data_IF_806298985938
#
_entry.id   IF_806298985938
#
_cell.length_a   1.000
_cell.length_b   1.000
_cell.length_c   1.000
_cell.angle_alpha   90.00
_cell.angle_beta   90.00
_cell.angle_gamma   90.00
#
_symmetry.space_group_name_H-M   'P 1'
#
loop_
_entity.id
_entity.type
_entity.pdbx_description
1 polymer ?
#
# COMPACT_ATOMS: atom_id res chain seq x y z
N UNK A 1 -52.43 9.03 10.22
CA UNK A 1 -51.46 9.27 10.75
C UNK A 1 -50.32 8.39 10.02
N UNK A 2 -49.27 9.24 9.37
CA UNK A 2 -48.33 8.37 8.70
C UNK A 2 -47.79 7.03 9.82
N UNK A 3 -47.21 5.51 9.49
CA UNK A 3 -46.71 4.56 10.49
C UNK A 3 -45.40 4.75 10.07
N UNK A 4 -44.78 5.31 11.17
CA UNK A 4 -43.58 5.57 11.18
C UNK A 4 -42.50 4.09 11.33
N UNK A 5 -41.15 3.95 10.58
CA UNK A 5 -40.51 2.76 10.53
C UNK A 5 -39.14 2.84 10.99
N UNK A 6 -38.42 2.01 12.06
CA UNK A 6 -37.26 2.81 12.65
C UNK A 6 -36.74 1.51 12.71
N UNK A 7 -35.46 1.15 11.98
CA UNK A 7 -34.45 0.15 12.57
C UNK A 7 -33.94 0.99 13.52
N UNK A 8 -33.54 0.05 14.68
CA UNK A 8 -32.22 0.25 16.19
C UNK A 8 -31.31 -0.70 15.94
N UNK A 9 -29.90 -0.32 16.44
CA UNK A 9 -29.80 -1.00 16.83
C UNK A 9 -28.17 -0.67 17.84
N UNK A 10 -27.21 -1.66 18.10
CA UNK A 10 -25.69 -1.36 18.62
C UNK A 10 -25.26 -1.83 17.97
N UNK A 11 -23.72 -1.30 17.87
CA UNK A 11 -22.65 -2.00 17.32
C UNK A 11 -21.99 -2.27 18.71
N UNK A 12 -21.94 -3.93 18.66
CA UNK A 12 -20.63 -4.68 19.53
C UNK A 12 -19.66 -5.01 18.77
N UNK A 13 -18.67 -4.37 19.56
CA UNK A 13 -17.56 -4.59 19.31
C UNK A 13 -16.53 -6.10 19.46
N UNK A 14 -15.77 -6.54 19.04
CA UNK A 14 -14.89 -7.21 20.58
C UNK A 14 -14.26 -6.78 21.30
N UNK A 15 -13.63 -5.72 20.99
CA UNK A 15 -12.62 -4.91 22.07
C UNK A 15 -13.51 -3.44 21.84
N UNK A 16 -14.10 -3.15 23.28
CA UNK A 16 -14.64 -1.87 23.47
C UNK A 16 -13.71 -0.26 22.88
N UNK A 17 -12.15 -0.83 22.97
CA UNK A 17 -11.68 0.33 22.73
C UNK A 17 -11.83 1.10 21.19
N UNK A 18 -12.08 0.54 20.05
CA UNK A 18 -11.85 0.84 18.99
C UNK A 18 -12.59 1.78 18.46
N UNK A 19 -14.38 2.12 18.97
CA UNK A 19 -15.16 2.76 18.22
C UNK A 19 -14.84 4.03 18.74
N UNK A 20 -13.56 4.92 19.43
CA UNK A 20 -13.26 6.08 19.66
C UNK A 20 -12.56 6.20 18.11
N UNK A 21 -11.58 5.59 18.12
CA UNK A 21 -10.62 6.04 17.28
C UNK A 21 -11.16 5.52 15.49
N UNK A 22 -11.97 4.94 15.35
CA UNK A 22 -12.95 4.68 13.81
C UNK A 22 -13.25 6.07 13.32
N UNK A 23 -13.69 7.29 13.92
CA UNK A 23 -14.44 8.13 13.70
C UNK A 23 -15.66 8.45 13.55
N UNK A 24 -16.08 9.45 12.38
CA UNK A 24 -17.87 8.66 12.31
C UNK A 24 -18.02 7.64 11.08
N UNK A 25 -19.18 7.11 12.02
CA UNK A 25 -19.79 6.04 11.45
C UNK A 25 -21.05 5.94 10.99
N UNK A 26 -21.76 5.65 10.10
CA UNK A 26 -22.73 5.53 9.26
C UNK A 26 -23.53 4.20 9.25
N UNK A 27 -24.79 4.30 9.77
CA UNK A 27 -25.88 2.95 9.09
C UNK A 27 -26.48 3.44 7.94
N UNK A 28 -26.49 2.98 7.06
CA UNK A 28 -27.36 2.84 6.08
C UNK A 28 -28.31 1.19 5.78
N UNK A 29 -29.73 1.81 5.16
CA UNK A 29 -30.50 0.76 5.20
C UNK A 29 -30.95 1.23 3.80
N UNK A 30 -30.92 -0.34 2.94
CA UNK A 30 -31.15 -0.40 1.62
C UNK A 30 -32.72 -1.76 1.43
N UNK A 31 -33.35 -1.13 0.81
CA UNK A 31 -34.44 -1.97 0.14
C UNK A 31 -33.77 -3.35 -0.75
N UNK A 32 -34.37 -4.08 -1.52
CA UNK A 32 -34.13 -5.18 -2.19
C UNK A 32 -33.47 -4.94 -3.52
N UNK A 33 -34.25 -3.66 -3.96
CA UNK A 33 -33.45 -3.30 -5.11
C UNK A 33 -32.05 -3.00 -4.72
N UNK A 34 -31.64 -2.20 -3.79
CA UNK A 34 -30.24 -1.88 -3.41
C UNK A 34 -30.56 -0.20 -2.96
N UNK A 35 -31.76 0.55 -3.29
CA UNK A 35 -32.21 1.76 -2.98
C UNK A 35 -31.62 2.09 -1.29
N UNK A 36 -31.14 3.47 -1.16
CA UNK A 36 -31.39 3.64 0.13
C UNK A 36 -33.14 4.48 0.94
N UNK A 37 -33.26 3.41 1.49
CA UNK A 37 -34.63 4.23 2.11
C UNK A 37 -34.51 4.53 3.91
N UNK A 38 -33.26 4.54 4.19
CA UNK A 38 -32.77 5.47 5.30
C UNK A 38 -31.80 5.48 5.82
N UNK A 39 -30.83 6.54 6.59
CA UNK A 39 -29.65 6.66 6.72
C UNK A 39 -29.51 7.22 7.86
N UNK A 40 -28.53 7.03 8.96
CA UNK A 40 -28.51 7.07 10.13
C UNK A 40 -26.71 8.01 10.39
N UNK A 41 -26.62 8.50 11.40
CA UNK A 41 -25.07 8.09 12.25
C UNK A 41 -25.15 7.54 13.24
N UNK A 42 -24.05 6.25 13.59
CA UNK A 42 -23.97 5.98 14.55
C UNK A 42 -23.28 6.86 15.62
N UNK A 43 -23.59 6.58 16.78
CA UNK A 43 -23.27 7.53 17.95
C UNK A 43 -22.02 6.96 18.66
N UNK A 44 -20.69 7.69 19.27
CA UNK A 44 -19.79 7.53 19.81
C UNK A 44 -20.22 5.99 20.73
N UNK A 45 -21.55 5.89 21.04
CA UNK A 45 -21.40 4.54 22.07
C UNK A 45 -21.81 3.39 21.24
N UNK A 46 -21.75 3.63 20.02
CA UNK A 46 -22.45 2.16 18.98
C UNK A 46 -23.99 2.14 18.19
N UNK A 47 -24.58 3.56 19.11
CA UNK A 47 -26.14 3.40 19.16
C UNK A 47 -26.17 3.64 17.63
N UNK A 48 -27.39 3.13 17.30
CA UNK A 48 -27.71 4.21 16.18
C UNK A 48 -29.48 3.66 15.74
N UNK A 49 -30.19 4.45 15.12
CA UNK A 49 -31.68 4.44 15.17
C UNK A 49 -32.14 5.05 13.32
N UNK A 50 -32.44 4.31 12.99
CA UNK A 50 -32.42 5.19 11.30
C UNK A 50 -34.01 4.77 11.15
N UNK A 51 -33.81 6.05 10.86
CA UNK A 51 -35.88 6.43 10.20
C UNK A 51 -35.66 5.89 8.87
N UNK A 52 -37.19 4.46 8.45
CA UNK A 52 -37.02 4.24 7.03
C UNK A 52 -38.00 4.61 6.27
N UNK A 53 -38.25 4.95 5.02
CA UNK A 53 -39.31 5.32 4.43
C UNK A 53 -39.97 3.98 3.56
N UNK A 54 -40.73 3.21 4.86
CA UNK A 54 -41.84 2.28 4.30
C UNK A 54 -43.26 2.53 4.30
N UNK A 55 -43.78 1.36 3.86
CA UNK A 55 -45.47 1.59 3.38
C UNK A 55 -45.14 0.48 4.34
N UNK A 56 -45.25 -0.33 4.47
CA UNK A 56 -44.95 -1.97 5.57
C UNK A 56 -43.88 -2.66 5.56
N UNK A 57 -43.98 -3.53 6.30
CA UNK A 57 -42.77 -4.39 6.70
C UNK A 57 -42.47 -5.08 5.76
N UNK A 58 -40.97 -5.28 5.71
CA UNK A 58 -40.04 -5.39 4.36
C UNK A 58 -38.95 -5.76 4.77
N UNK A 59 -38.20 -6.49 4.10
CA UNK A 59 -36.95 -7.04 3.81
C UNK A 59 -35.91 -6.05 3.45
N UNK A 60 -35.06 -5.82 4.19
CA UNK A 60 -34.04 -4.88 4.19
C UNK A 60 -32.75 -5.14 4.47
N UNK A 61 -31.72 -4.25 3.55
CA UNK A 61 -30.18 -4.71 4.04
C UNK A 61 -29.32 -3.31 5.25
N UNK A 62 -28.96 -3.85 6.04
CA UNK A 62 -28.35 -2.54 6.65
C UNK A 62 -27.14 -2.73 6.47
N UNK A 63 -26.22 -1.52 6.08
CA UNK A 63 -25.20 -1.82 5.93
C UNK A 63 -23.93 -0.78 6.70
N UNK A 64 -23.21 -0.90 7.83
CA UNK A 64 -22.40 -0.04 8.28
C UNK A 64 -21.10 0.05 7.97
N UNK A 65 -20.63 1.65 8.06
CA UNK A 65 -19.09 1.51 8.23
C UNK A 65 -18.71 2.85 8.26
N UNK A 66 -17.55 3.66 7.48
CA UNK A 66 -17.11 4.65 7.91
C UNK A 66 -17.86 5.98 7.36
N UNK A 67 -18.24 7.07 7.63
CA UNK A 67 -18.56 7.96 6.73
C UNK A 67 -17.59 8.38 6.01
N UNK A 68 -18.56 7.77 4.49
CA UNK A 68 -17.30 8.27 3.30
C UNK A 68 -18.81 8.18 2.21
N UNK A 69 -20.01 8.49 2.35
CA UNK A 69 -21.24 8.43 1.57
C UNK A 69 -22.06 7.54 1.20
N UNK A 70 -23.42 7.71 0.55
CA UNK A 70 -23.76 6.24 0.52
C UNK A 70 -23.69 5.86 -0.35
N UNK A 71 -22.83 6.22 -1.98
CA UNK A 71 -22.78 5.41 -2.76
C UNK A 71 -21.38 4.43 -2.65
N UNK A 72 -20.44 5.16 -1.53
CA UNK A 72 -19.09 4.55 -1.51
C UNK A 72 -19.56 3.38 -0.68
N UNK A 73 -20.23 3.37 0.84
CA UNK A 73 -20.64 2.42 1.57
C UNK A 73 -21.55 1.48 0.81
N UNK A 74 -22.00 1.67 -0.15
CA UNK A 74 -22.86 0.25 -1.14
C UNK A 74 -21.50 -0.45 -1.95
N UNK A 75 -20.94 0.10 -2.41
CA UNK A 75 -19.87 -0.49 -3.06
C UNK A 75 -18.48 -1.12 -2.47
N UNK A 76 -18.20 -0.56 -1.20
CA UNK A 76 -17.26 -1.30 -0.34
C UNK A 76 -18.03 -2.92 0.55
N UNK A 77 -16.37 -3.44 1.18
CA UNK A 77 -16.80 -4.71 1.62
C UNK A 77 -16.98 -4.05 2.94
N UNK A 78 -18.08 -2.90 3.39
CA UNK A 78 -18.32 -3.37 4.99
C UNK A 78 -19.19 -4.17 5.48
N UNK A 79 -19.60 -3.79 7.02
CA UNK A 79 -20.60 -4.58 7.37
C UNK A 79 -21.67 -4.56 6.68
N UNK A 80 -22.48 -5.36 6.31
CA UNK A 80 -23.86 -5.88 5.98
C UNK A 80 -24.54 -6.95 6.50
N UNK A 81 -25.72 -6.81 6.46
CA UNK A 81 -26.68 -7.54 7.40
C UNK A 81 -28.27 -7.90 6.72
N UNK A 82 -28.51 -8.88 6.33
CA UNK A 82 -30.05 -8.82 6.30
C UNK A 82 -30.86 -8.93 6.89
N UNK A 83 -31.76 -8.32 6.67
CA UNK A 83 -32.92 -8.10 7.90
C UNK A 83 -34.54 -8.84 7.29
N UNK A 84 -35.36 -9.62 7.98
CA UNK A 84 -36.08 -10.10 7.56
C UNK A 84 -37.63 -8.99 7.78
N UNK A 85 -38.67 -9.12 7.09
CA UNK A 85 -39.70 -8.38 6.90
C UNK A 85 -40.79 -9.02 8.52
N UNK A 86 -40.34 -10.40 8.80
CA UNK A 86 -40.87 -11.20 10.20
C UNK A 86 -40.58 -10.77 10.95
N UNK A 87 -39.48 -9.77 11.06
CA UNK A 87 -38.63 -9.50 12.30
C UNK A 87 -39.44 -8.33 12.89
N UNK A 88 -40.00 -7.54 12.41
CA UNK A 88 -40.67 -5.99 12.91
C UNK A 88 -41.38 -6.68 13.97
N UNK A 89 -41.45 -5.58 14.66
CA UNK A 89 -42.51 -5.16 16.05
C UNK A 89 -43.08 -4.22 16.37
N UNK A 90 -44.41 -4.49 16.40
CA UNK A 90 -44.99 -3.19 16.45
C UNK A 90 -45.31 -2.12 17.39
N UNK A 91 -44.89 -1.12 18.01
CA UNK A 91 -44.36 0.02 18.36
C UNK A 91 -45.33 0.92 18.64
N UNK A 92 -45.90 1.55 19.83
CA UNK A 92 -46.66 2.58 19.39
C UNK A 92 -46.76 3.97 18.25
N UNK A 93 -47.36 3.68 17.75
CA UNK A 93 -47.94 4.42 16.65
C UNK A 93 -46.97 4.37 14.66
N UNK A 94 -46.47 2.84 15.18
CA UNK A 94 -45.35 2.46 13.81
C UNK A 94 -44.68 1.12 14.10
N UNK A 95 -43.54 0.86 13.38
CA UNK A 95 -42.93 -0.80 13.43
C UNK A 95 -41.30 -0.20 13.96
N UNK A 96 -40.94 -1.29 14.58
CA UNK A 96 -39.82 -0.90 15.41
C UNK A 96 -38.59 -2.32 15.09
N UNK A 97 -37.79 -2.47 14.13
CA UNK A 97 -36.66 -3.53 14.24
C UNK A 97 -35.58 -3.39 15.08
N UNK A 98 -35.59 -4.00 15.94
CA UNK A 98 -34.11 -4.12 16.75
C UNK A 98 -33.33 -5.40 16.61
N UNK A 99 -32.04 -4.71 16.04
CA UNK A 99 -30.77 -5.27 15.18
C UNK A 99 -29.54 -5.59 16.28
N UNK A 100 -29.21 -7.03 16.73
CA UNK A 100 -27.91 -7.15 17.35
C UNK A 100 -26.86 -7.25 16.30
N UNK A 101 -26.32 -6.32 16.17
CA UNK A 101 -24.69 -5.68 15.42
C UNK A 101 -23.38 -6.02 15.84
N UNK A 102 -23.44 -7.62 15.69
CA UNK A 102 -21.94 -7.90 16.16
C UNK A 102 -20.97 -7.48 14.75
N UNK A 103 -19.96 -6.76 15.09
CA UNK A 103 -18.85 -6.35 13.80
C UNK A 103 -17.53 -6.70 14.41
N UNK A 104 -16.91 -7.72 13.23
CA UNK A 104 -15.59 -8.34 13.46
C UNK A 104 -14.54 -7.59 13.59
N UNK A 105 -13.34 -7.95 14.79
CA UNK A 105 -12.46 -7.02 14.73
C UNK A 105 -11.63 -6.95 13.48
N UNK A 106 -11.68 -7.97 12.98
CA UNK A 106 -11.01 -8.07 11.42
C UNK A 106 -11.19 -6.38 10.12
N UNK A 107 -12.81 -6.54 10.25
CA UNK A 107 -13.11 -5.73 9.35
C UNK A 107 -12.88 -4.06 10.08
N UNK A 108 -13.15 -4.04 11.59
CA UNK A 108 -12.82 -3.12 12.41
C UNK A 108 -11.34 -2.47 11.96
N UNK A 109 -10.33 -3.34 11.87
CA UNK A 109 -8.54 -3.08 11.42
C UNK A 109 -8.74 -2.76 9.79
N UNK A 110 -9.74 -2.57 9.49
CA UNK A 110 -10.02 -2.19 7.86
C UNK A 110 -10.33 -0.64 8.26
N UNK A 111 -10.69 0.24 9.11
CA UNK A 111 -11.49 1.07 8.87
C UNK A 111 -10.20 1.96 9.72
N UNK A 112 -9.51 1.45 10.42
CA UNK A 112 -8.54 2.17 11.47
C UNK A 112 -7.29 3.14 10.74
N UNK A 113 -6.32 3.53 10.70
CA UNK A 113 -5.39 4.25 10.34
C UNK A 113 -4.26 3.52 11.13
N UNK A 114 -3.52 2.35 10.66
CA UNK A 114 -2.08 1.93 11.56
C UNK A 114 -0.95 2.81 11.90
N UNK A 115 -1.05 2.99 13.29
CA UNK A 115 0.28 3.50 13.66
C UNK A 115 1.60 3.20 13.64
N UNK A 116 2.42 3.55 12.85
CA UNK A 116 3.84 3.13 12.14
C UNK A 116 4.49 4.13 13.01
N UNK A 117 5.68 3.73 13.40
CA UNK A 117 6.56 3.93 13.59
C UNK A 117 8.15 3.50 13.19
N UNK A 118 8.67 4.34 12.47
CA UNK A 118 10.12 4.04 11.98
C UNK A 118 11.13 4.81 13.16
N UNK A 119 12.44 4.42 13.30
CA UNK A 119 13.37 4.82 13.99
C UNK A 119 14.89 4.12 13.01
N UNK A 120 16.06 5.20 13.05
CA UNK A 120 17.07 4.52 13.05
C UNK A 120 18.27 5.27 12.55
N UNK A 121 19.50 5.01 12.70
CA UNK A 121 21.06 6.04 13.06
C UNK A 121 21.31 6.49 11.35
N UNK A 122 21.64 7.97 11.60
CA UNK A 122 22.51 8.58 10.25
C UNK A 122 23.91 8.58 10.43
N UNK A 123 24.40 7.55 9.57
CA UNK A 123 25.89 7.70 9.93
C UNK A 123 26.49 7.87 9.02
N UNK A 124 27.82 8.23 9.05
CA UNK A 124 28.84 8.65 7.48
C UNK A 124 29.89 7.76 7.44
N UNK A 125 29.97 7.35 6.40
CA UNK A 125 31.46 5.68 6.48
C UNK A 125 32.18 6.19 5.13
N UNK A 126 33.54 6.36 6.48
CA UNK A 126 34.50 6.81 5.60
C UNK A 126 35.86 5.47 5.48
N UNK A 127 36.02 5.07 4.21
CA UNK A 127 37.01 3.99 4.16
C UNK A 127 38.67 4.66 3.90
N UNK A 128 39.68 4.42 4.46
CA UNK A 128 40.53 4.88 4.00
C UNK A 128 41.48 3.91 3.87
N UNK A 129 41.94 3.31 3.09
CA UNK A 129 42.73 1.77 2.88
C UNK A 129 42.07 1.03 3.37
N UNK A 130 42.30 -0.05 4.08
CA UNK A 130 41.85 -0.79 4.92
C UNK A 130 40.81 -0.40 6.16
N UNK A 131 41.09 0.87 6.69
CA UNK A 131 40.01 0.84 7.77
C UNK A 131 38.72 1.68 7.13
N UNK A 132 37.79 1.24 7.75
CA UNK A 132 36.55 1.57 7.97
C UNK A 132 36.17 2.38 8.86
N UNK A 133 35.81 3.94 9.14
CA UNK A 133 35.28 4.86 10.21
C UNK A 133 34.02 5.53 9.78
N UNK A 134 33.08 4.72 11.11
CA UNK A 134 31.98 5.01 11.14
C UNK A 134 31.69 6.16 12.42
N UNK A 135 31.25 7.28 11.63
CA UNK A 135 30.66 8.01 12.27
C UNK A 135 29.13 8.96 12.61
N UNK A 136 28.56 9.20 13.59
CA UNK A 136 26.92 9.08 13.47
C UNK A 136 27.14 10.62 13.29
N UNK A 137 26.02 11.02 12.75
CA UNK A 137 25.78 12.06 12.35
C UNK A 137 24.51 13.31 12.78
N UNK A 138 24.81 13.71 13.78
CA UNK A 138 23.77 14.59 14.70
C UNK A 138 23.92 16.22 14.04
N UNK A 139 22.36 15.75 14.61
CA UNK A 139 21.36 17.11 14.44
C UNK A 139 21.12 17.84 12.46
N UNK A 140 20.44 16.32 11.89
CA UNK A 140 20.17 16.26 10.44
C UNK A 140 19.02 15.84 10.84
N UNK A 141 18.20 16.90 9.44
CA UNK A 141 16.35 16.64 9.65
C UNK A 141 16.02 15.21 8.47
N UNK A 142 15.49 14.55 9.04
CA UNK A 142 14.98 13.20 8.67
C UNK A 142 13.30 13.88 8.18
N UNK A 143 13.26 13.14 6.88
CA UNK A 143 11.76 13.56 6.18
C UNK A 143 11.89 11.81 5.43
N UNK A 144 10.17 11.32 5.85
CA UNK A 144 10.05 10.15 5.64
C UNK A 144 8.60 10.54 4.58
N UNK A 145 8.87 10.04 3.55
CA UNK A 145 7.68 9.81 2.56
C UNK A 145 7.20 8.27 2.21
N UNK A 146 5.97 8.17 2.45
CA UNK A 146 5.30 7.29 1.88
C UNK A 146 5.49 7.48 0.39
N UNK A 147 5.43 6.57 -0.37
CA UNK A 147 5.53 6.21 -1.30
C UNK A 147 5.37 5.22 -1.80
N UNK A 148 4.68 4.62 -2.85
CA UNK A 148 4.40 3.16 -3.66
C UNK A 148 5.41 2.99 -4.39
N UNK A 149 5.93 1.84 -4.84
CA UNK A 149 7.03 1.37 -5.87
C UNK A 149 6.83 0.00 -6.70
N UNK A 150 6.46 1.05 -7.99
CA UNK A 150 5.88 -0.32 -8.49
C UNK A 150 7.87 -0.63 -9.24
N UNK A 151 8.53 -1.78 -8.62
CA UNK A 151 9.82 -2.15 -9.15
C UNK A 151 10.44 -1.28 -10.04
N UNK A 152 10.99 -0.13 -9.78
CA UNK A 152 11.12 0.96 -10.48
C UNK A 152 12.72 0.91 -10.56
N UNK A 153 13.45 0.67 -10.13
CA UNK A 153 14.86 0.04 -10.14
C UNK A 153 15.32 -1.02 -10.80
N UNK A 154 14.42 -1.67 -10.95
CA UNK A 154 15.11 -2.91 -11.20
C UNK A 154 15.58 -3.87 -12.62
N UNK A 155 14.78 -2.59 -13.78
CA UNK A 155 15.21 -2.83 -14.81
C UNK A 155 16.54 -2.18 -15.15
N UNK A 156 16.82 -1.13 -14.85
CA UNK A 156 18.53 -0.31 -14.71
C UNK A 156 19.36 -1.29 -14.09
N UNK A 157 19.24 -1.88 -12.96
CA UNK A 157 19.93 -2.18 -12.09
C UNK A 157 20.01 -3.77 -12.53
N UNK A 158 19.06 -4.79 -13.72
CA UNK A 158 19.91 -5.68 -14.31
C UNK A 158 20.27 -5.77 -15.23
N UNK A 159 20.01 -4.45 -16.45
CA UNK A 159 20.85 -4.51 -17.71
C UNK A 159 22.10 -4.06 -16.99
N UNK A 160 22.26 -3.08 -16.14
CA UNK A 160 24.32 -2.77 -15.90
C UNK A 160 24.75 -3.49 -14.47
N UNK A 161 24.17 -4.45 -14.44
CA UNK A 161 24.37 -5.79 -13.73
C UNK A 161 26.07 -5.96 -13.55
N UNK A 162 26.69 -6.00 -14.75
CA UNK A 162 27.40 -6.36 -14.68
C UNK A 162 28.85 -5.58 -14.24
N UNK A 163 28.71 -3.89 -14.20
CA UNK A 163 29.17 -2.93 -14.22
C UNK A 163 29.21 -2.56 -12.22
N UNK A 164 27.95 -3.28 -11.90
CA UNK A 164 28.01 -2.40 -10.46
C UNK A 164 27.96 -3.63 -9.61
N UNK A 165 28.85 -4.65 -9.80
CA UNK A 165 29.38 -5.82 -8.89
C UNK A 165 30.37 -5.36 -8.28
N UNK A 166 30.88 -4.87 -8.72
CA UNK A 166 33.11 -4.21 -8.36
C UNK A 166 32.80 -3.12 -7.78
N UNK A 167 31.44 -2.40 -7.96
CA UNK A 167 31.00 -0.99 -7.13
C UNK A 167 30.43 -0.90 -5.78
N UNK A 168 30.75 -0.51 -4.63
CA UNK A 168 30.33 -0.30 -3.38
C UNK A 168 29.43 0.63 -4.08
N UNK A 169 29.53 1.87 -3.83
CA UNK A 169 28.48 2.78 -3.85
C UNK A 169 28.06 3.31 -5.49
N UNK A 170 27.27 3.02 -6.00
CA UNK A 170 26.61 3.91 -7.75
C UNK A 170 25.53 4.88 -7.05
N UNK A 171 26.03 6.47 -7.78
CA UNK A 171 25.23 7.26 -7.62
C UNK A 171 24.10 7.11 -8.78
N UNK A 172 22.78 7.05 -8.13
CA UNK A 172 21.47 6.42 -9.07
C UNK A 172 21.18 7.32 -10.85
N UNK A 173 21.96 8.63 -10.79
CA UNK A 173 21.97 9.78 -11.99
C UNK A 173 22.98 8.46 -12.81
N UNK A 174 24.19 8.31 -12.12
CA UNK A 174 24.96 7.41 -13.31
C UNK A 174 24.66 6.26 -13.63
N UNK A 175 23.44 5.70 -13.09
CA UNK A 175 22.93 4.26 -13.15
C UNK A 175 22.04 4.57 -14.42
N UNK A 176 21.11 5.32 -14.32
CA UNK A 176 20.10 5.52 -14.92
C UNK A 176 20.72 5.93 -16.48
N UNK A 177 21.86 6.78 -16.51
CA UNK A 177 22.71 7.83 -18.01
C UNK A 177 21.97 8.84 -18.07
N UNK A 178 22.22 9.81 -18.96
CA UNK A 178 22.02 11.07 -19.16
C UNK A 178 20.20 10.76 -19.61
N UNK A 179 19.26 11.44 -19.31
CA UNK A 179 18.15 11.57 -20.01
C UNK A 179 18.42 12.56 -20.55
N UNK A 180 17.04 11.88 -22.05
CA UNK A 180 17.20 12.65 -23.21
C UNK A 180 16.10 14.02 -22.57
N UNK A 181 16.81 15.14 -22.67
CA UNK A 181 15.99 16.33 -22.40
C UNK A 181 14.29 16.53 -23.37
N UNK A 182 13.13 16.45 -22.51
CA UNK A 182 12.17 16.37 -23.67
C UNK A 182 12.33 17.80 -25.00
N UNK A 183 12.15 16.88 -25.82
CA UNK A 183 12.62 17.86 -27.01
C UNK A 183 11.45 18.98 -27.11
N UNK A 184 11.76 20.05 -27.15
CA UNK A 184 10.81 21.42 -26.99
C UNK A 184 9.74 21.51 -27.97
N UNK A 185 10.30 20.94 -28.93
CA UNK A 185 9.13 20.97 -30.33
C UNK A 185 9.07 19.08 -30.82
N UNK A 186 7.72 18.84 -29.71
CA UNK A 186 6.97 17.44 -29.89
C UNK A 186 7.03 17.65 -31.35
N UNK A 187 7.52 16.67 -32.26
CA UNK A 187 7.13 16.79 -34.05
C UNK A 187 5.91 16.06 -33.43
N UNK A 188 4.84 16.53 -34.15
CA UNK A 188 3.32 15.34 -34.34
C UNK A 188 4.03 14.04 -34.90
N UNK A 189 3.87 12.89 -33.87
CA UNK A 189 4.12 11.85 -34.80
C UNK A 189 2.81 11.50 -35.89
N UNK A 190 3.29 11.16 -37.13
CA UNK A 190 1.98 11.05 -37.67
C UNK A 190 1.10 9.20 -37.22
N UNK A 191 0.05 9.73 -37.30
CA UNK A 191 -1.37 8.88 -36.89
C UNK A 191 -0.89 7.67 -37.82
N UNK A 192 -0.26 6.61 -38.35
CA UNK A 192 -0.31 5.36 -38.91
C UNK A 192 -2.03 5.23 -38.64
N UNK A 193 -2.52 4.86 -39.85
CA UNK A 193 -3.70 4.55 -40.41
C UNK A 193 -4.12 3.38 -40.15
N UNK A 194 -4.63 2.72 -38.94
CA UNK A 194 -5.27 1.76 -38.36
C UNK A 194 -5.62 0.71 -39.23
N UNK A 195 -5.61 -0.63 -39.97
CA UNK A 195 -6.23 -1.20 -40.75
C UNK A 195 -7.53 -1.40 -40.61
N UNK A 196 -8.35 -1.56 -41.79
CA UNK A 196 -10.15 -1.62 -41.54
C UNK A 196 -9.84 -2.97 -40.95
N UNK A 197 -10.83 -3.58 -40.18
CA UNK A 197 -10.69 -4.86 -40.28
C UNK A 197 -11.54 -5.52 -40.94
N UNK A 198 -11.38 -6.35 -41.24
CA UNK A 198 -11.56 -7.83 -42.12
C UNK A 198 -13.22 -7.90 -42.13
N UNK A 199 -14.17 -8.47 -42.88
CA UNK A 199 -15.92 -8.76 -42.18
C UNK A 199 -15.04 -10.74 -42.33
N UNK A 200 -15.78 -10.46 -40.54
CA UNK A 200 -16.14 -11.99 -40.17
C UNK A 200 -16.78 -12.73 -40.85
N UNK A 201 -16.65 -14.08 -41.14
CA UNK A 201 -17.68 -14.84 -41.62
C UNK A 201 -18.04 -15.82 -40.07
N UNK A 202 -19.73 -15.28 -40.24
CA UNK A 202 -20.72 -16.30 -39.20
C UNK A 202 -20.52 -18.00 -39.50
N UNK A 203 -20.51 -18.22 -38.29
CA UNK A 203 -20.64 -19.75 -38.16
C UNK A 203 -21.77 -20.25 -37.19
N UNK A 204 -22.54 -20.97 -37.47
CA UNK A 204 -23.50 -21.69 -36.79
C UNK A 204 -23.40 -21.96 -35.60
N UNK A 205 -25.16 -22.53 -34.83
CA UNK A 205 -24.52 -22.26 -33.08
C UNK A 205 -24.76 -23.51 -32.77
N UNK A 206 -23.80 -24.05 -31.59
CA UNK A 206 -23.67 -24.38 -29.93
C UNK A 206 -23.63 -26.05 -30.37
N UNK A 207 -22.69 -26.58 -29.57
CA UNK A 207 -23.05 -26.99 -28.06
C UNK A 207 -22.16 -26.65 -26.87
N UNK A 208 -22.70 -26.83 -26.03
CA UNK A 208 -21.84 -26.44 -24.52
C UNK A 208 -20.92 -27.74 -24.45
N UNK A 209 -19.96 -27.65 -23.49
CA UNK A 209 -19.47 -28.29 -22.30
C UNK A 209 -18.06 -28.23 -22.04
N UNK A 210 -17.70 -28.78 -20.44
CA UNK A 210 -16.62 -27.82 -19.51
C UNK A 210 -15.34 -28.41 -19.32
N UNK A 211 -14.63 -27.69 -19.09
CA UNK A 211 -13.14 -28.30 -18.59
C UNK A 211 -11.86 -28.54 -19.04
N UNK A 212 -10.88 -27.62 -18.51
CA UNK A 212 -9.78 -28.20 -17.29
C UNK A 212 -8.50 -27.43 -17.69
N UNK A 213 -7.71 -27.32 -16.50
CA UNK A 213 -6.92 -26.55 -16.28
C UNK A 213 -5.46 -27.41 -16.72
N UNK A 214 -4.54 -26.44 -16.92
CA UNK A 214 -3.27 -26.43 -16.90
C UNK A 214 -2.44 -26.57 -18.03
N UNK A 215 -1.01 -26.15 -17.85
CA UNK A 215 0.21 -26.52 -18.00
C UNK A 215 1.14 -25.98 -18.16
N UNK A 216 1.88 -25.48 -17.20
CA UNK A 216 3.20 -24.87 -16.80
C UNK A 216 4.15 -25.90 -17.28
N UNK A 217 5.05 -25.18 -18.13
CA UNK A 217 6.45 -26.48 -18.87
C UNK A 217 7.55 -25.95 -17.72
N UNK A 218 8.68 -26.63 -17.14
CA UNK A 218 9.29 -27.06 -16.70
C UNK A 218 11.06 -26.56 -17.82
N UNK A 219 12.24 -26.28 -16.81
CA UNK A 219 13.37 -26.51 -17.44
C UNK A 219 14.15 -27.33 -16.60
N UNK A 220 15.41 -27.98 -16.85
CA UNK A 220 15.59 -28.80 -15.74
C UNK A 220 17.29 -28.63 -15.75
N UNK A 221 17.86 -29.16 -14.44
CA UNK A 221 19.37 -28.80 -13.90
C UNK A 221 20.36 -29.17 -14.70
N UNK A 222 21.42 -29.01 -14.23
CA UNK A 222 22.71 -29.25 -13.61
C UNK A 222 23.16 -28.86 -12.70
N UNK A 223 24.34 -29.35 -11.56
CA UNK A 223 25.26 -30.58 -11.28
C UNK A 223 25.93 -30.31 -10.51
N UNK A 224 25.88 -31.15 -9.54
CA UNK A 224 26.66 -31.09 -8.33
C UNK A 224 28.75 -31.29 -8.46
N UNK A 225 28.94 -29.54 -8.36
CA UNK A 225 30.16 -30.13 -7.64
C UNK A 225 30.52 -29.56 -6.47
N UNK A 226 31.04 -30.39 -5.24
CA UNK A 226 31.14 -29.51 -3.65
C UNK A 226 32.63 -29.49 -3.72
N UNK A 227 32.97 -28.34 -2.71
CA UNK A 227 34.03 -28.60 -1.54
C UNK A 227 34.39 -27.81 -0.49
N UNK A 228 35.01 -28.59 0.28
CA UNK A 228 35.11 -27.92 2.08
C UNK A 228 35.20 -26.71 2.31
N UNK A 229 34.68 -25.83 3.19
CA UNK A 229 35.15 -25.52 4.96
C UNK A 229 36.83 -24.98 4.71
N UNK A 230 36.92 -23.43 4.86
CA UNK A 230 37.47 -22.92 6.55
C UNK A 230 37.52 -21.57 6.42
N UNK A 231 37.09 -20.84 8.12
CA UNK A 231 37.62 -19.56 8.13
C UNK A 231 36.68 -18.51 8.00
N UNK A 232 36.17 -18.39 9.25
CA UNK A 232 36.16 -17.76 10.26
C UNK A 232 36.94 -16.04 10.84
N UNK A 233 36.66 -15.51 11.08
CA UNK A 233 36.73 -14.05 11.42
C UNK A 233 36.80 -12.98 10.79
N UNK A 234 35.72 -12.40 10.72
CA UNK A 234 35.18 -10.94 10.96
C UNK A 234 33.88 -10.54 11.22
N UNK A 235 33.73 -9.35 12.78
CA UNK A 235 32.62 -9.34 13.17
C UNK A 235 31.10 -8.96 12.45
N UNK A 236 30.28 -9.61 12.87
CA UNK A 236 28.66 -9.43 12.97
C UNK A 236 28.41 -8.22 12.34
N UNK A 237 27.95 -7.40 11.16
CA UNK A 237 26.95 -6.58 10.41
C UNK A 237 26.24 -7.81 10.77
N UNK A 238 24.60 -7.49 11.15
CA UNK A 238 23.66 -8.96 10.88
C UNK A 238 23.71 -9.42 9.41
N UNK A 239 24.09 -10.52 9.47
CA UNK A 239 23.40 -11.29 8.54
C UNK A 239 22.34 -11.33 8.11
N UNK A 240 21.99 -10.98 6.39
CA UNK A 240 21.43 -10.49 5.87
C UNK A 240 20.95 -12.27 4.90
N UNK A 241 20.21 -13.00 5.73
CA UNK A 241 20.01 -14.34 5.60
C UNK A 241 19.16 -14.42 4.00
N UNK A 242 19.51 -15.33 3.33
CA UNK A 242 18.74 -15.24 1.94
C UNK A 242 17.31 -15.82 2.07
N UNK A 243 16.50 -15.73 3.47
CA UNK A 243 15.33 -15.70 3.75
C UNK A 243 14.54 -13.57 3.86
N UNK A 244 15.46 -13.48 4.30
CA UNK A 244 14.99 -11.47 4.13
C UNK A 244 15.10 -10.99 3.03
N UNK A 245 15.70 -11.47 2.10
CA UNK A 245 15.68 -10.95 0.61
C UNK A 245 14.32 -10.79 0.06
N UNK A 246 13.98 -9.86 -0.87
CA UNK A 246 12.48 -9.62 -0.65
C UNK A 246 12.76 -9.75 -2.96
N UNK A 247 11.40 -9.80 -3.08
CA UNK A 247 11.65 -9.66 -4.74
C UNK A 247 12.19 -10.28 -5.68
N UNK A 248 12.63 -9.53 -6.54
CA UNK A 248 13.88 -9.72 -7.81
C UNK A 248 14.54 -10.14 -7.86
N UNK A 249 15.52 -9.52 -6.23
CA UNK A 249 16.85 -10.01 -5.68
C UNK A 249 17.36 -11.61 -4.98
N UNK A 250 16.04 -11.93 -4.68
CA UNK A 250 15.81 -13.55 -4.62
C UNK A 250 15.68 -14.75 -5.39
N UNK A 251 15.57 -14.12 -6.74
CA UNK A 251 15.44 -15.08 -8.31
C UNK A 251 16.63 -14.85 -8.44
N UNK A 252 18.08 -14.24 -8.27
CA UNK A 252 19.26 -14.37 -8.33
C UNK A 252 19.99 -15.47 -7.84
N UNK A 253 21.29 -15.80 -8.46
CA UNK A 253 22.12 -16.40 -7.70
C UNK A 253 22.64 -16.40 -6.39
N UNK A 254 22.88 -17.16 -5.23
CA UNK A 254 23.15 -16.83 -4.03
C UNK A 254 24.63 -15.57 -4.06
N UNK A 255 25.70 -16.15 -4.90
CA UNK A 255 26.56 -15.71 -5.80
C UNK A 255 26.11 -13.64 -5.85
N UNK A 256 25.43 -14.01 -7.03
CA UNK A 256 25.13 -12.24 -7.54
C UNK A 256 24.53 -11.75 -5.79
N UNK A 257 23.69 -12.39 -5.47
CA UNK A 257 23.10 -11.59 -4.13
C UNK A 257 23.66 -11.74 -3.33
N UNK A 258 24.86 -12.08 -2.69
CA UNK A 258 26.24 -11.60 -1.95
C UNK A 258 26.80 -10.36 -2.45
N UNK A 259 27.02 -10.45 -3.89
CA UNK A 259 27.87 -9.03 -4.19
C UNK A 259 26.89 -8.21 -4.34
N UNK A 260 25.78 -8.38 -4.49
CA UNK A 260 24.38 -7.34 -4.61
C UNK A 260 24.29 -6.52 -3.26
N UNK A 261 24.61 -7.12 -2.84
CA UNK A 261 24.10 -7.15 -0.99
C UNK A 261 25.33 -6.21 -0.57
N UNK A 262 26.05 -5.76 -1.14
CA UNK A 262 27.52 -4.88 -0.76
C UNK A 262 27.03 -3.12 -1.37
N UNK A 263 26.28 -3.34 -2.66
CA UNK A 263 26.09 -2.02 -3.45
C UNK A 263 24.57 -1.71 -2.56
N UNK A 264 25.36 -0.06 -2.39
CA UNK A 264 24.55 0.79 -1.52
C UNK A 264 24.30 1.64 -3.36
N UNK A 265 22.70 1.90 -3.55
CA UNK A 265 22.60 3.10 -4.27
C UNK A 265 21.93 3.82 -4.00
N UNK A 266 22.66 5.97 -4.28
CA UNK A 266 22.65 6.50 -3.65
C UNK A 266 21.84 7.84 -4.50
N UNK A 267 21.12 9.16 -3.96
CA UNK A 267 20.84 9.83 -4.66
C UNK A 267 20.80 10.84 -3.99
N UNK A 268 21.07 12.36 -4.35
CA UNK A 268 21.01 14.10 -3.86
C UNK A 268 19.22 14.39 -5.00
N UNK A 269 19.31 13.63 -6.03
CA UNK A 269 17.62 13.89 -6.52
C UNK A 269 16.77 13.18 -6.33
N UNK A 270 15.69 13.71 -6.18
CA UNK A 270 14.49 12.83 -5.41
C UNK A 270 14.19 11.46 -6.56
N UNK A 271 13.52 9.92 -5.82
CA UNK A 271 14.08 9.17 -6.97
C UNK A 271 12.73 9.41 -7.88
N UNK A 272 11.36 10.14 -7.42
CA UNK A 272 10.48 10.01 -8.44
C UNK A 272 10.46 11.72 -9.62
N UNK A 273 11.82 12.45 -9.08
CA UNK A 273 12.47 13.49 -10.04
C UNK A 273 13.20 12.53 -11.40
N UNK A 274 13.55 11.55 -10.65
CA UNK A 274 14.72 10.29 -11.58
C UNK A 274 13.54 9.80 -11.83
N UNK A 275 12.44 9.48 -12.26
CA UNK A 275 11.64 8.06 -12.64
C UNK A 275 10.40 9.01 -12.82
N UNK A 276 9.80 9.91 -13.30
CA UNK A 276 8.53 10.28 -13.50
C UNK A 276 7.57 8.93 -13.95
N UNK A 277 6.63 8.75 -13.25
CA UNK A 277 5.85 8.20 -13.33
C UNK A 277 5.44 6.95 -12.89
N UNK A 278 6.89 6.27 -12.47
CA UNK A 278 7.11 4.95 -11.48
C UNK A 278 6.94 4.88 -9.93
N UNK A 279 6.31 6.69 -9.27
CA UNK A 279 5.93 6.24 -8.48
C UNK A 279 4.46 6.84 -8.29
N UNK A 280 3.14 6.40 -7.75
CA UNK A 280 1.86 7.13 -7.61
C UNK A 280 1.33 8.12 -6.34
N UNK A 281 2.38 7.82 -5.30
CA UNK A 281 2.05 8.50 -4.15
C UNK A 281 3.24 9.13 -3.52
N UNK A 282 3.22 10.15 -2.99
CA UNK A 282 4.35 11.13 -2.42
C UNK A 282 4.07 11.64 -1.68
N UNK A 283 4.03 11.29 -0.63
CA UNK A 283 3.51 12.17 0.90
C UNK A 283 4.33 11.91 2.09
N UNK A 284 4.84 13.06 2.50
CA UNK A 284 5.47 13.50 3.32
C UNK A 284 4.59 13.14 4.38
N UNK A 285 5.19 11.81 5.51
CA UNK A 285 4.32 11.25 6.63
C UNK A 285 4.98 11.98 7.97
N UNK A 286 6.42 12.17 7.79
CA UNK A 286 6.90 12.33 8.80
C UNK A 286 8.52 12.83 9.38
N UNK A 287 8.39 13.64 9.80
CA UNK A 287 9.60 14.32 9.87
C UNK A 287 10.54 14.40 11.30
N UNK A 288 11.81 14.19 12.06
CA UNK A 288 12.32 14.13 12.80
C UNK A 288 13.64 14.71 12.65
N UNK A 289 14.62 14.55 14.19
CA UNK A 289 15.79 15.44 13.68
C UNK A 289 16.78 14.39 14.45
N UNK A 290 17.91 13.76 13.89
CA UNK A 290 18.89 13.41 14.46
C UNK A 290 19.25 13.45 15.99
N UNK A 291 19.66 12.87 17.44
CA UNK A 291 20.48 13.04 18.42
C UNK A 291 21.76 13.58 18.37
N UNK A 292 22.30 13.53 18.90
CA UNK A 292 24.03 13.17 19.43
C UNK A 292 24.49 12.50 18.83
N UNK A 293 24.13 11.00 18.81
CA UNK A 293 24.44 9.86 18.24
C UNK A 293 24.11 9.20 16.96
N UNK A 294 23.40 10.01 15.98
CA UNK A 294 22.78 10.15 14.90
C UNK A 294 21.39 9.10 14.93
N UNK A 295 20.86 8.98 15.94
CA UNK A 295 19.61 8.23 16.11
C UNK A 295 18.16 9.47 16.07
N UNK A 296 17.23 8.67 15.18
CA UNK A 296 16.01 9.47 14.72
C UNK A 296 15.11 8.37 15.65
N UNK A 297 13.80 8.78 15.37
CA UNK A 297 12.62 8.17 15.52
C UNK A 297 11.76 8.98 15.58
N UNK A 298 10.11 8.66 14.83
CA UNK A 298 9.28 9.23 14.04
C UNK A 298 8.30 7.77 14.18
N UNK A 299 6.71 8.51 14.43
CA UNK A 299 5.47 7.90 13.88
C UNK A 299 4.11 8.77 13.69
N UNK A 300 3.99 7.77 12.52
CA UNK A 300 2.45 8.44 11.52
C UNK A 300 1.36 7.62 10.88
N UNK A 301 0.01 8.07 11.27
CA UNK A 301 -0.99 6.99 10.89
C UNK A 301 -1.04 6.74 9.45
N UNK A 302 -1.28 5.71 8.98
CA UNK A 302 -0.96 5.08 7.91
C UNK A 302 -2.19 4.41 7.75
N UNK A 303 -2.55 4.29 6.48
CA UNK A 303 -4.01 3.75 5.67
C UNK A 303 -3.44 2.63 5.05
N UNK A 304 -3.85 1.19 5.48
CA UNK A 304 -3.63 0.27 4.49
C UNK A 304 -4.07 -0.02 3.32
N UNK A 305 -5.12 1.14 2.58
CA UNK A 305 -6.01 0.84 1.33
C UNK A 305 -5.95 2.11 0.93
N UNK A 306 -6.20 2.45 -0.35
CA UNK A 306 -5.71 3.63 -1.26
C UNK A 306 -6.35 2.90 -2.43
N UNK A 307 -7.02 4.10 -2.95
CA UNK A 307 -7.57 4.09 -4.68
C UNK A 307 -6.72 4.80 -5.84
N UNK A 308 -6.23 3.48 -6.61
CA UNK A 308 -5.21 4.08 -7.90
C UNK A 308 -6.15 3.12 -9.58
N UNK A 309 -6.44 4.59 -9.98
CA UNK A 309 -6.41 4.40 -11.16
C UNK A 309 -8.14 3.51 -11.13
N UNK A 310 -9.04 3.80 -10.34
CA UNK A 310 -10.14 3.03 -9.89
C UNK A 310 -9.77 1.68 -9.61
N UNK A 311 -8.76 1.24 -8.80
CA UNK A 311 -8.52 -0.02 -8.58
C UNK A 311 -8.34 0.08 -6.77
N UNK A 312 -9.00 -0.45 -5.82
CA UNK A 312 -8.60 -1.01 -4.51
C UNK A 312 -7.68 -1.31 -4.36
N UNK A 313 -6.30 -1.26 -3.75
CA UNK A 313 -5.79 -1.95 -3.23
C UNK A 313 -5.35 -1.97 -1.64
N UNK A 314 -4.74 -2.66 -0.96
CA UNK A 314 -4.49 -3.19 0.21
C UNK A 314 -3.06 -3.40 0.97
N UNK A 315 -2.43 -2.76 1.39
CA UNK A 315 -0.86 -2.92 1.59
C UNK A 315 -0.90 -3.16 2.93
N UNK A 316 0.12 -4.10 3.57
CA UNK A 316 0.18 -4.47 4.95
C UNK A 316 1.41 -3.43 5.17
N UNK A 317 1.92 -3.18 5.11
CA UNK A 317 3.35 -1.89 5.09
C UNK A 317 3.62 -0.84 4.32
N UNK A 318 3.48 0.21 4.85
CA UNK A 318 3.99 1.25 3.86
C UNK A 318 4.98 1.16 3.29
N UNK A 319 5.24 1.14 2.03
CA UNK A 319 6.71 1.54 1.68
C UNK A 319 6.85 3.01 1.51
N UNK A 320 8.04 2.96 2.08
CA UNK A 320 8.72 4.60 2.54
C UNK A 320 10.16 4.52 2.20
N UNK A 321 10.72 5.65 1.57
CA UNK A 321 11.47 6.84 1.57
C UNK A 321 12.19 7.54 2.56
N UNK A 322 12.91 7.49 2.73
CA UNK A 322 14.01 8.63 4.08
C UNK A 322 14.90 9.70 2.73
N UNK A 323 14.49 10.87 3.25
CA UNK A 323 15.67 11.72 2.84
C UNK A 323 16.40 12.72 4.16
N UNK A 324 17.33 12.54 3.72
CA UNK A 324 18.43 13.24 5.05
C UNK A 324 19.22 14.41 4.49
N UNK A 325 18.65 16.18 5.03
CA UNK A 325 19.40 16.86 5.10
C UNK A 325 20.06 18.07 6.13
N UNK A 326 20.77 18.50 5.84
CA UNK A 326 21.33 19.35 6.90
C UNK A 326 21.86 20.84 6.19
N UNK A 327 21.44 22.01 7.27
CA UNK A 327 21.79 23.23 6.79
C UNK A 327 23.21 23.27 6.86
N UNK A 328 23.69 23.78 5.78
CA UNK A 328 25.30 24.17 5.29
C UNK A 328 25.42 25.86 4.65
N UNK A 329 25.56 26.52 4.95
CA UNK A 329 26.10 27.96 5.15
C UNK A 329 24.80 28.36 4.74
N UNK A 330 23.70 28.05 5.71
CA UNK A 330 21.88 28.82 5.26
C UNK A 330 21.71 28.27 4.46
N UNK A 331 22.08 27.08 3.67
CA UNK A 331 21.37 26.41 2.73
C UNK A 331 21.07 24.97 2.86
N UNK A 332 20.30 24.74 2.76
CA UNK A 332 19.48 23.25 2.83
C UNK A 332 20.03 22.02 1.84
N UNK A 333 21.01 21.46 2.20
CA UNK A 333 21.97 20.20 1.21
C UNK A 333 20.95 18.74 1.90
N UNK A 334 20.93 18.34 0.70
CA UNK A 334 20.58 16.77 0.98
C UNK A 334 21.68 15.67 1.00
N UNK A 335 22.33 15.76 2.21
CA UNK A 335 23.07 14.51 2.64
C UNK A 335 23.06 13.45 2.08
N UNK A 336 21.79 12.78 1.68
CA UNK A 336 21.06 11.18 1.67
C UNK A 336 19.59 11.21 1.14
N UNK A 337 19.06 10.66 -0.27
CA UNK A 337 17.85 10.25 0.00
C UNK A 337 18.04 8.59 -0.27
N UNK A 338 17.20 8.06 0.12
CA UNK A 338 16.87 6.14 -0.79
C UNK A 338 16.69 6.44 -2.07
N UNK A 339 17.16 5.15 -2.44
CA UNK A 339 16.89 4.67 -4.22
C UNK A 339 15.27 5.03 -4.15
#
# INVERSE_FOLDING_TARGET
>A
MALKFHVEGQIELETPESLKEIGSLKAVVLDRNGQTVGAAEVAGDGKFSVPVKLRQPADLRLIIGPDQGDEELKRSSTFSQELSADSWKESRGGFLLKVPVLVKRDLILTWLPKRVCISGHVRKIETEGETTTVCPVPFVKVEVFDVDRESCWWEHIRVRLPELLDRRVVRIPDLIGPRPLPDPFPIPTPIEPQPLPKPIPLPDPAPFQPRILGRLNPVRPLGELGVDRAAEGLGTLGEVTAESLVGEVRRLDPELQERLSSLTLTTQLAPWILLPGCFYSRQLVCTATTDEHGYWSCCFNWWPFYFRRGRLRFDQRPDIIVRVTQVVDGVEQVLYMDP
#
